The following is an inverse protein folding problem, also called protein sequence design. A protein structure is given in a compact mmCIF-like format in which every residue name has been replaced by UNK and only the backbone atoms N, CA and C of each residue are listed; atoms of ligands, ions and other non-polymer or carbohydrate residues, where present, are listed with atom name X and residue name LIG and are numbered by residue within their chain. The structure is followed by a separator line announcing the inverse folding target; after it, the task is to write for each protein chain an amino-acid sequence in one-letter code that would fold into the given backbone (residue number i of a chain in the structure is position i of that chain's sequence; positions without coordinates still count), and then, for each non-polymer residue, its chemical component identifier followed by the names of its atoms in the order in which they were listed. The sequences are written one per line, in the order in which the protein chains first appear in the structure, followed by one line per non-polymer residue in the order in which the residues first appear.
data_IF_358988843649
#
_entry.id   IF_358988843649
#
_cell.length_a   1.000
_cell.length_b   1.000
_cell.length_c   1.000
_cell.angle_alpha   90.00
_cell.angle_beta   90.00
_cell.angle_gamma   90.00
#
_symmetry.space_group_name_H-M   'P 1'
#
loop_
_entity.id
_entity.type
_entity.pdbx_description
1 polymer ?
#
# COMPACT_ATOMS: atom_id res chain seq x y z
N UNK A 1 7.94 7.31 -1.82
CA UNK A 1 9.65 6.72 -1.69
C UNK A 1 10.43 7.68 -0.67
N UNK A 2 11.23 7.09 0.00
CA UNK A 2 12.17 7.39 0.84
C UNK A 2 13.38 6.58 1.03
N UNK A 3 14.22 7.46 0.62
CA UNK A 3 15.50 6.97 0.58
C UNK A 3 16.46 6.80 2.08
N UNK A 4 16.56 5.95 2.37
CA UNK A 4 16.65 5.31 4.21
C UNK A 4 18.70 5.00 3.50
N UNK A 5 19.21 5.71 4.49
CA UNK A 5 21.00 5.90 4.80
C UNK A 5 21.28 5.42 6.20
N UNK A 6 21.61 3.97 6.48
CA UNK A 6 22.06 4.13 7.84
C UNK A 6 23.64 4.52 7.79
N UNK A 7 24.18 5.16 8.69
CA UNK A 7 25.65 5.80 9.14
C UNK A 7 26.50 4.89 8.87
N UNK A 8 27.39 4.91 7.50
CA UNK A 8 28.03 4.11 6.46
C UNK A 8 27.78 2.71 5.85
N UNK A 9 26.62 2.47 5.51
CA UNK A 9 25.75 1.47 5.29
C UNK A 9 25.42 1.69 3.60
N UNK A 10 24.71 1.11 2.67
CA UNK A 10 24.39 1.04 1.27
C UNK A 10 22.61 1.57 1.59
N UNK A 11 22.09 2.58 1.02
CA UNK A 11 20.79 3.17 0.97
C UNK A 11 19.81 2.18 0.75
N UNK A 12 18.89 2.14 1.31
CA UNK A 12 17.57 1.22 0.67
C UNK A 12 16.39 2.20 0.58
N UNK A 13 15.28 1.57 -0.41
CA UNK A 13 14.02 2.68 0.10
C UNK A 13 13.26 2.32 0.51
N UNK A 14 12.52 3.13 0.82
CA UNK A 14 10.98 2.65 1.48
C UNK A 14 10.25 3.41 0.67
N UNK A 15 9.12 2.40 0.43
CA UNK A 15 7.91 2.90 -0.76
C UNK A 15 5.97 2.32 0.10
N UNK A 16 5.75 3.30 1.13
CA UNK A 16 4.83 3.23 1.55
C UNK A 16 3.26 2.88 0.36
N UNK A 17 3.11 1.77 1.25
CA UNK A 17 1.88 1.44 -0.12
C UNK A 17 -0.01 1.60 0.68
N UNK A 18 -0.31 2.03 -0.34
CA UNK A 18 -1.86 2.71 -0.31
C UNK A 18 -2.79 1.88 -1.75
N UNK A 19 -2.83 0.70 -1.86
CA UNK A 19 -3.09 0.02 -3.07
C UNK A 19 -4.90 -0.09 -3.26
N UNK A 20 -5.27 -0.05 -4.52
CA UNK A 20 -6.90 0.76 -4.60
C UNK A 20 -7.73 -1.37 -4.12
N UNK A 21 -8.75 -0.69 -3.92
CA UNK A 21 -9.49 -2.33 -3.60
C UNK A 21 -10.58 -2.70 -4.88
N UNK A 22 -9.93 -2.00 -6.17
CA UNK A 22 -10.58 -2.42 -7.28
C UNK A 22 -9.27 -3.56 -7.52
N UNK A 23 -9.62 -4.63 -7.81
CA UNK A 23 -8.43 -5.76 -8.33
C UNK A 23 -7.83 -5.61 -9.68
N UNK A 24 -8.22 -5.02 -10.34
CA UNK A 24 -7.90 -4.04 -11.86
C UNK A 24 -7.60 -3.61 -12.03
N UNK A 25 -7.25 -1.82 -10.88
CA UNK A 25 -6.06 -1.31 -10.65
C UNK A 25 -5.20 -1.80 -9.89
N UNK A 26 -5.46 -2.59 -9.17
CA UNK A 26 -3.97 -3.42 -8.66
C UNK A 26 -3.12 -4.48 -9.46
N UNK A 27 -3.54 -4.25 -10.49
CA UNK A 27 -2.83 -5.04 -11.52
C UNK A 27 -2.42 -4.72 -12.23
N UNK A 28 -2.49 -3.74 -12.29
CA UNK A 28 -1.89 -2.27 -13.82
C UNK A 28 -0.64 -2.05 -12.19
N UNK A 29 -1.02 -1.57 -11.27
CA UNK A 29 0.29 -1.01 -10.27
C UNK A 29 1.27 -2.04 -9.88
N UNK A 30 0.68 -3.73 -10.09
CA UNK A 30 1.65 -4.76 -9.50
C UNK A 30 2.83 -4.89 -10.95
N UNK A 31 2.09 -4.45 -12.54
CA UNK A 31 2.84 -4.43 -13.62
C UNK A 31 3.85 -3.52 -13.52
N UNK A 32 3.58 -2.37 -13.23
CA UNK A 32 4.06 -1.04 -12.65
C UNK A 32 5.12 -1.41 -12.21
N UNK A 33 4.87 -2.13 -11.09
CA UNK A 33 5.92 -2.04 -9.38
C UNK A 33 6.74 -3.16 -10.07
N UNK A 34 6.87 -4.03 -10.90
CA UNK A 34 7.47 -4.94 -11.69
C UNK A 34 8.78 -4.56 -11.91
N UNK A 35 8.13 -3.35 -13.43
CA UNK A 35 9.12 -2.58 -13.84
C UNK A 35 9.84 -1.89 -13.14
N UNK A 36 9.64 -1.03 -12.34
CA UNK A 36 10.44 -0.65 -11.26
C UNK A 36 11.01 -1.38 -10.68
N UNK A 37 11.08 -2.19 -10.09
CA UNK A 37 12.02 -3.32 -9.49
C UNK A 37 13.19 -3.75 -10.19
N UNK A 38 13.07 -3.48 -11.62
CA UNK A 38 14.00 -3.78 -12.45
C UNK A 38 15.06 -2.52 -12.89
N UNK A 39 14.53 -1.92 -12.42
CA UNK A 39 15.80 -0.10 -11.93
C UNK A 39 15.98 0.21 -11.06
N UNK A 40 15.62 -0.73 -9.62
CA UNK A 40 16.12 -0.43 -8.45
C UNK A 40 17.05 -1.36 -8.15
N UNK A 41 18.54 -0.44 -8.21
CA UNK A 41 20.10 -1.92 -8.17
C UNK A 41 19.75 -1.94 -6.33
N UNK A 42 19.33 -1.49 -5.54
CA UNK A 42 19.30 -1.15 -4.23
C UNK A 42 18.20 -1.80 -3.39
N UNK A 43 18.72 -2.38 -2.08
CA UNK A 43 17.48 -3.26 -1.23
C UNK A 43 16.52 -2.21 -1.48
N UNK A 44 14.86 -2.37 -1.36
CA UNK A 44 13.69 -1.80 -1.00
C UNK A 44 12.84 -2.29 -0.10
N UNK A 45 11.94 -1.94 0.66
CA UNK A 45 10.60 -2.56 1.25
C UNK A 45 9.23 -1.81 1.00
N UNK A 46 8.69 -2.45 0.39
CA UNK A 46 7.64 -1.89 0.29
C UNK A 46 6.04 -2.28 1.24
N UNK A 47 5.37 -1.19 2.41
CA UNK A 47 4.59 -1.74 3.72
C UNK A 47 3.74 -0.50 3.19
N UNK A 48 2.26 -1.33 3.65
CA UNK A 48 1.14 -0.72 4.02
C UNK A 48 -0.12 -1.68 3.66
N UNK A 49 -0.83 -0.99 3.15
CA UNK A 49 -2.36 -1.77 2.69
C UNK A 49 -2.02 -2.38 1.13
N UNK A 50 -2.11 -3.19 0.82
CA UNK A 50 -2.25 -4.09 -0.47
C UNK A 50 -3.16 -4.44 -1.10
N UNK A 51 -4.38 -4.44 0.02
CA UNK A 51 -6.02 -5.10 -0.56
C UNK A 51 -5.86 -6.40 -0.91
N UNK A 52 -5.04 -7.42 -0.89
CA UNK A 52 -4.81 -8.38 -1.18
C UNK A 52 -4.33 -9.45 -0.46
N UNK A 53 -4.64 -10.72 -0.51
CA UNK A 53 -4.03 -11.51 0.74
C UNK A 53 -3.30 -12.82 -0.44
N UNK A 54 -1.90 -13.20 0.27
CA UNK A 54 -1.49 -14.26 0.04
C UNK A 54 -2.17 -15.82 -0.12
N UNK A 55 -3.13 -15.96 0.61
CA UNK A 55 -3.57 -17.18 1.01
C UNK A 55 -4.83 -16.86 1.24
N UNK A 56 -5.90 -17.70 1.63
CA UNK A 56 -7.31 -18.17 1.84
C UNK A 56 -7.30 -18.07 3.52
N UNK A 57 -6.59 -18.73 3.83
CA UNK A 57 -6.55 -18.43 5.31
C UNK A 57 -6.45 -17.17 6.09
N UNK A 58 -6.10 -16.23 5.40
CA UNK A 58 -5.93 -15.02 5.63
C UNK A 58 -7.55 -13.93 5.81
N UNK A 59 -8.24 -14.87 5.53
CA UNK A 59 -9.88 -13.94 5.71
C UNK A 59 -10.90 -15.07 6.50
N UNK A 60 -11.84 -14.35 6.73
CA UNK A 60 -12.83 -14.99 7.05
C UNK A 60 -13.53 -15.97 6.48
N UNK A 61 -13.81 -15.71 5.10
CA UNK A 61 -14.40 -16.60 4.07
C UNK A 61 -13.44 -16.49 2.53
N UNK A 62 -13.62 -17.62 2.07
CA UNK A 62 -13.02 -17.89 0.72
C UNK A 62 -14.32 -19.08 -0.50
N UNK A 63 -13.69 -18.25 -1.46
CA UNK A 63 -14.07 -19.05 -2.62
C UNK A 63 -13.19 -19.26 -3.78
N UNK A 64 -13.10 -19.67 -5.02
CA UNK A 64 -12.65 -20.25 -5.92
C UNK A 64 -11.97 -18.96 -6.59
N UNK A 65 -12.52 -18.18 -6.67
CA UNK A 65 -11.73 -16.70 -7.12
C UNK A 65 -11.25 -15.82 -6.21
N UNK A 66 -11.55 -16.47 -4.95
CA UNK A 66 -10.64 -15.73 -4.08
C UNK A 66 -9.06 -16.21 -3.85
N UNK A 67 -9.19 -17.80 -4.25
CA UNK A 67 -8.17 -18.28 -4.69
C UNK A 67 -7.37 -18.12 -4.99
N UNK A 68 -7.54 -17.70 -6.68
CA UNK A 68 -7.19 -17.57 -7.88
C UNK A 68 -6.45 -16.09 -7.52
N UNK A 69 -7.25 -15.03 -6.53
CA UNK A 69 -6.50 -13.48 -6.22
C UNK A 69 -5.58 -13.97 -5.53
N UNK A 70 -5.37 -14.79 -4.77
CA UNK A 70 -4.61 -15.00 -3.79
C UNK A 70 -2.96 -15.36 -4.29
N UNK A 71 -3.36 -16.49 -5.34
CA UNK A 71 -2.45 -17.47 -6.14
C UNK A 71 -1.75 -16.31 -7.27
N UNK A 72 -2.17 -15.05 -7.25
CA UNK A 72 -1.76 -13.88 -8.71
C UNK A 72 -0.68 -13.18 -7.56
N UNK A 73 -1.35 -12.94 -6.38
CA UNK A 73 -0.56 -11.97 -5.26
C UNK A 73 0.69 -12.22 -4.97
N UNK A 74 0.52 -13.93 -4.47
CA UNK A 74 1.81 -14.57 -4.45
C UNK A 74 2.82 -14.86 -5.74
N UNK A 75 2.25 -15.18 -6.54
CA UNK A 75 2.67 -14.87 -7.85
C UNK A 75 4.07 -13.76 -7.69
N UNK A 76 3.28 -12.78 -7.73
CA UNK A 76 3.71 -11.28 -8.23
C UNK A 76 4.82 -11.09 -6.99
N UNK A 77 4.43 -11.27 -5.61
CA UNK A 77 5.40 -11.30 -4.55
C UNK A 77 6.59 -11.93 -5.03
N UNK A 78 6.30 -13.79 -5.56
CA UNK A 78 7.60 -14.16 -5.55
C UNK A 78 8.41 -13.69 -7.07
N UNK A 79 7.60 -13.70 -8.11
CA UNK A 79 8.27 -12.92 -9.37
C UNK A 79 9.61 -11.56 -9.07
N UNK A 80 8.93 -10.47 -8.03
CA UNK A 80 9.49 -9.83 -8.01
C UNK A 80 10.51 -10.28 -6.75
N UNK A 81 11.11 -11.74 -6.08
CA UNK A 81 11.90 -11.50 -5.09
C UNK A 81 11.84 -10.76 -3.54
N UNK A 82 10.34 -10.69 -3.74
CA UNK A 82 10.13 -10.29 -2.33
C UNK A 82 9.52 -10.63 -1.15
N UNK A 83 9.67 -10.99 -0.02
CA UNK A 83 9.98 -11.91 1.48
C UNK A 83 8.95 -11.21 1.73
N UNK A 84 7.62 -12.10 2.60
CA UNK A 84 7.12 -11.50 3.74
C UNK A 84 7.62 -11.18 4.89
N UNK A 85 7.85 -10.07 5.50
CA UNK A 85 8.51 -10.50 6.82
C UNK A 85 7.22 -10.64 7.98
N UNK A 86 6.43 -11.11 7.60
CA UNK A 86 5.10 -11.43 8.57
C UNK A 86 4.64 -10.57 9.55
N UNK A 87 4.21 -10.75 10.64
CA UNK A 87 3.46 -10.22 11.36
C UNK A 87 3.82 -10.20 12.92
N UNK A 88 3.44 -9.62 13.72
CA UNK A 88 3.10 -10.13 15.27
C UNK A 88 1.91 -8.84 15.48
N UNK A 89 0.93 -10.22 16.25
CA UNK A 89 -0.30 -9.60 16.80
C UNK A 89 -1.47 -9.67 16.05
N UNK A 90 -2.02 -8.82 15.84
CA UNK A 90 -4.13 -9.37 15.45
C UNK A 90 -3.71 -9.69 14.16
N UNK A 91 -3.79 -11.01 13.76
CA UNK A 91 -3.97 -12.06 12.80
C UNK A 91 -4.84 -10.99 11.77
N UNK A 92 -5.97 -10.22 11.58
CA UNK A 92 -6.36 -9.51 10.45
C UNK A 92 -6.37 -8.20 10.89
N UNK A 93 -5.92 -7.11 10.22
CA UNK A 93 -5.49 -6.01 9.76
C UNK A 93 -6.88 -4.94 9.20
N UNK A 94 -8.12 -5.88 8.55
CA UNK A 94 -9.50 -5.10 8.36
C UNK A 94 -10.13 -6.20 8.63
N UNK A 95 -11.23 -5.17 9.65
CA UNK A 95 -12.74 -6.12 9.96
C UNK A 95 -13.49 -4.95 9.36
N UNK A 96 -14.90 -6.05 8.90
CA UNK A 96 -15.96 -5.06 8.21
C UNK A 96 -17.20 -5.92 9.02
N UNK A 97 -18.24 -5.22 8.71
CA UNK A 97 -19.69 -6.22 9.29
C UNK A 97 -19.95 -6.03 11.08
N UNK A 98 -21.14 -5.80 10.81
CA UNK A 98 -21.76 -5.45 12.68
C UNK A 98 -22.65 -7.00 13.21
N UNK A 99 -22.07 -8.19 12.47
CA UNK A 99 -23.02 -9.62 12.73
C UNK A 99 -21.91 -10.45 12.20
N UNK A 100 -21.91 -11.60 13.51
CA UNK A 100 -20.91 -13.10 12.95
C UNK A 100 -21.52 -13.46 11.10
N UNK A 101 -22.76 -13.23 10.93
CA UNK A 101 -22.92 -13.51 9.09
C UNK A 101 -22.43 -12.64 8.40
N UNK A 102 -22.15 -10.89 8.77
CA UNK A 102 -21.75 -10.33 7.90
C UNK A 102 -20.22 -10.06 8.02
N UNK A 103 -19.41 -10.47 8.82
CA UNK A 103 -18.33 -10.45 9.28
C UNK A 103 -17.22 -10.93 8.02
N UNK A 104 -16.44 -9.83 7.91
CA UNK A 104 -15.50 -9.85 6.73
C UNK A 104 -14.39 -9.61 7.21
N UNK A 105 -13.54 -10.13 8.03
CA UNK A 105 -12.42 -10.07 8.44
C UNK A 105 -10.63 -10.61 6.98
N UNK A 106 -9.95 -10.08 6.98
CA UNK A 106 -8.82 -9.94 6.04
C UNK A 106 -7.41 -9.47 6.99
N UNK A 107 -6.35 -10.36 6.53
CA UNK A 107 -5.07 -9.51 6.68
C UNK A 107 -4.41 -8.69 5.06
N UNK A 108 -5.06 -7.38 5.31
CA UNK A 108 -4.69 -6.49 3.76
C UNK A 108 -3.36 -5.69 4.22
N UNK A 109 -3.19 -5.80 5.20
CA UNK A 109 -1.36 -4.97 5.75
C UNK A 109 -0.28 -5.83 5.62
N UNK A 110 0.64 -5.60 4.65
CA UNK A 110 2.26 -6.82 4.90
C UNK A 110 3.05 -5.57 4.83
N UNK A 111 4.37 -6.02 4.77
CA UNK A 111 5.73 -5.32 4.67
C UNK A 111 6.81 -6.55 3.69
N UNK A 112 7.04 -5.96 2.81
CA UNK A 112 7.44 -6.97 1.62
C UNK A 112 8.72 -6.66 1.49
N UNK A 113 10.14 -7.24 1.05
CA UNK A 113 11.08 -6.41 0.82
C UNK A 113 12.18 -7.40 -0.17
N UNK A 114 13.14 -7.10 -0.81
CA UNK A 114 14.00 -8.15 -1.81
C UNK A 114 15.24 -8.30 -0.78
N UNK A 115 15.55 -9.30 -1.15
CA UNK A 115 17.84 -9.81 -0.64
C UNK A 115 18.50 -9.41 -1.46
N UNK A 116 18.15 -8.16 -2.36
CA UNK A 116 19.62 -7.97 -3.15
C UNK A 116 20.45 -7.34 -2.36
N UNK A 117 20.59 -7.55 -1.04
CA UNK A 117 22.13 -7.13 -0.29
C UNK A 117 22.24 -8.06 0.90
N UNK A 118 22.87 -8.55 1.25
CA UNK A 118 23.32 -9.79 1.60
C UNK A 118 23.27 -9.60 3.35
N UNK A 119 23.24 -8.62 3.64
CA UNK A 119 22.89 -8.25 5.21
C UNK A 119 21.21 -7.01 5.35
N UNK A 120 20.61 -7.16 4.10
CA UNK A 120 19.88 -6.51 4.83
C UNK A 120 18.29 -7.33 5.54
N UNK A 121 18.43 -8.79 5.39
CA UNK A 121 17.96 -8.74 6.61
C UNK A 121 18.18 -9.13 7.96
N UNK A 122 19.81 -9.28 7.70
CA UNK A 122 20.13 -8.76 9.79
C UNK A 122 20.31 -7.22 10.01
N UNK A 123 20.47 -6.35 8.72
CA UNK A 123 19.89 -4.67 9.12
C UNK A 123 18.57 -4.67 9.84
N UNK A 124 17.07 -4.95 9.07
CA UNK A 124 16.10 -5.37 8.78
C UNK A 124 15.77 -5.88 10.78
N UNK A 125 16.04 -6.71 10.75
CA UNK A 125 16.40 -7.44 12.09
C UNK A 125 16.58 -7.07 13.17
N UNK A 126 17.98 -6.63 13.00
CA UNK A 126 18.52 -5.42 14.25
C UNK A 126 18.08 -4.11 14.50
N UNK A 127 17.74 -3.78 13.44
CA UNK A 127 17.10 -2.05 13.55
C UNK A 127 15.40 -2.10 13.41
N UNK A 128 15.01 -3.01 13.57
CA UNK A 128 13.65 -3.03 14.02
C UNK A 128 13.28 -3.59 14.86
N UNK A 129 12.35 -2.31 15.81
CA UNK A 129 12.33 -2.25 16.94
C UNK A 129 11.18 -3.32 17.29
N UNK A 130 11.17 -4.70 17.64
CA UNK A 130 9.77 -5.18 18.04
C UNK A 130 8.54 -4.74 19.37
N UNK A 131 9.30 -3.83 19.80
CA UNK A 131 8.50 -2.81 21.15
C UNK A 131 7.65 -1.70 20.40
N UNK A 132 8.28 -1.10 19.09
CA UNK A 132 7.52 -0.60 18.64
C UNK A 132 6.23 -1.31 17.76
N UNK A 133 5.30 -0.92 17.92
CA UNK A 133 4.38 -1.29 16.73
C UNK A 133 4.46 -0.76 15.42
N UNK A 134 4.89 -1.40 14.47
CA UNK A 134 4.91 -1.38 12.77
C UNK A 134 3.55 -0.76 13.06
N UNK A 135 2.61 -1.09 13.45
CA UNK A 135 1.16 -0.95 13.30
C UNK A 135 1.19 0.97 14.23
N UNK A 136 1.34 1.26 15.03
CA UNK A 136 1.49 2.76 15.79
C UNK A 136 2.44 3.64 14.54
N UNK A 137 3.48 2.89 13.73
CA UNK A 137 4.54 3.72 12.71
C UNK A 137 3.74 3.96 11.74
N UNK A 138 2.98 2.91 11.36
CA UNK A 138 2.01 2.99 10.14
C UNK A 138 0.70 3.36 10.44
N UNK A 139 0.22 3.56 11.57
CA UNK A 139 -1.44 4.16 11.71
C UNK A 139 -0.64 5.46 11.90
N UNK A 140 0.12 5.94 12.38
CA UNK A 140 0.22 7.29 12.43
C UNK A 140 0.84 8.31 10.72
N UNK A 141 1.26 7.26 9.97
CA UNK A 141 1.92 7.63 8.67
C UNK A 141 0.45 7.12 7.69
N UNK A 142 -0.40 6.31 7.54
CA UNK A 142 -1.98 6.30 7.38
C UNK A 142 -2.24 7.31 7.79
N UNK A 143 -2.43 7.80 8.93
CA UNK A 143 -3.42 8.79 9.60
C UNK A 143 -2.73 10.57 8.63
N UNK A 144 -1.48 10.53 8.44
CA UNK A 144 -0.67 11.21 7.65
C UNK A 144 -1.31 11.57 6.37
N UNK A 145 -1.41 10.14 6.02
CA UNK A 145 -1.65 10.01 4.26
C UNK A 145 -3.39 10.33 4.04
N UNK A 146 -3.63 10.00 5.10
CA UNK A 146 -5.55 10.40 5.26
C UNK A 146 -5.79 11.24 5.36
N UNK A 147 -5.40 12.13 6.04
CA UNK A 147 -5.57 13.81 5.91
C UNK A 147 -4.65 14.20 4.76
N UNK A 148 -3.21 13.56 4.29
CA UNK A 148 -3.54 14.58 3.02
C UNK A 148 -4.13 14.05 2.36
N UNK A 149 -4.79 12.99 1.86
CA UNK A 149 -5.98 12.51 1.02
C UNK A 149 -6.91 13.37 0.87
N UNK A 150 -7.64 13.87 2.09
CA UNK A 150 -8.97 14.43 2.34
C UNK A 150 -8.67 16.14 1.99
N UNK A 151 -7.34 16.53 2.12
CA UNK A 151 -6.81 17.90 1.57
C UNK A 151 -6.44 18.30 -0.01
N UNK A 152 -5.99 16.72 -0.45
CA UNK A 152 -5.52 16.85 -1.79
C UNK A 152 -6.85 16.46 -2.37
N UNK A 153 -7.73 16.19 -1.85
CA UNK A 153 -9.15 15.57 -2.67
C UNK A 153 -10.04 17.13 -2.96
N UNK A 154 -10.36 17.57 -1.20
CA UNK A 154 -10.97 18.99 -1.09
C UNK A 154 -10.15 20.35 -1.60
N UNK A 155 -8.74 20.38 -2.13
CA UNK A 155 -8.32 21.11 -3.53
C UNK A 155 -8.37 20.68 -4.94
N UNK A 156 -8.85 19.29 -5.28
CA UNK A 156 -9.04 19.48 -6.47
C UNK A 156 -10.60 19.68 -6.73
N UNK A 157 -11.56 19.91 -5.98
CA UNK A 157 -13.07 19.92 -5.68
C UNK A 157 -13.14 21.15 -5.62
N UNK A 158 -12.28 22.00 -4.96
CA UNK A 158 -11.99 23.30 -4.79
C UNK A 158 -11.66 23.86 -6.20
N UNK A 159 -10.90 23.52 -6.59
CA UNK A 159 -9.94 24.15 -8.10
C UNK A 159 -11.65 23.62 -8.97
N UNK A 160 -11.79 22.23 -8.94
CA UNK A 160 -13.14 22.13 -9.72
C UNK A 160 -14.57 23.11 -9.81
N UNK A 161 -14.65 23.43 -8.33
CA UNK A 161 -15.59 24.37 -8.39
C UNK A 161 -15.05 26.28 -8.79
N UNK A 162 -13.91 26.29 -8.99
CA UNK A 162 -13.14 27.66 -9.00
C UNK A 162 -13.11 27.76 -10.44
N UNK A 163 -12.71 26.71 -11.54
CA UNK A 163 -12.44 26.69 -12.76
C UNK A 163 -14.00 26.33 -13.36
N UNK A 164 -15.27 26.33 -12.79
CA UNK A 164 -16.74 26.10 -13.28
C UNK A 164 -16.88 27.72 -13.07
N UNK A 165 -16.73 27.93 -11.91
CA UNK A 165 -17.17 30.07 -12.14
C UNK A 165 -16.11 30.67 -12.68
N UNK A 166 -15.19 30.22 -13.30
CA UNK A 166 -14.37 31.05 -14.15
C UNK A 166 -15.01 31.06 -15.35
N UNK A 167 -15.77 29.38 -15.46
CA UNK A 167 -16.07 29.55 -17.15
C UNK A 167 -17.66 30.17 -17.35
N UNK A 168 -18.09 30.64 -16.20
CA UNK A 168 -19.55 31.09 -16.20
C UNK A 168 -19.64 32.78 -15.86
N UNK A 169 -18.37 33.53 -15.79
CA UNK A 169 -17.75 34.44 -16.08
C UNK A 169 -17.78 35.21 -17.44
N UNK A 170 -17.84 34.61 -18.83
CA UNK A 170 -17.50 35.06 -20.07
C UNK A 170 -18.95 34.56 -20.78
N UNK A 171 -20.37 34.35 -20.57
CA UNK A 171 -21.22 34.33 -21.44
C UNK A 171 -22.23 35.66 -21.54
N UNK A 172 -22.27 36.69 -20.81
CA UNK A 172 -23.12 37.37 -20.63
C UNK A 172 -23.03 38.45 -20.90
N UNK A 173 -22.08 39.09 -22.08
CA UNK A 173 -21.63 40.08 -23.53
C UNK A 173 -21.77 39.84 -24.31
N UNK A 174 -23.13 39.39 -24.87
CA UNK A 174 -23.95 39.23 -26.46
C UNK A 174 -25.40 39.30 -26.27
N UNK A 175 -26.56 39.94 -25.85
CA UNK A 175 -27.27 39.82 -26.88
C UNK A 175 -28.16 41.68 -26.17
N UNK A 176 -27.67 42.60 -27.14
CA UNK A 176 -29.28 43.32 -27.73
C UNK A 176 -27.62 44.75 -27.43
#
# INVERSE_FOLDING_TARGET
MVEIKGGGGTAWFFYAMYTSPDSSQRRLLWDELTTLAASIDNSWLLAGDFNDTVSIEERHSGSLDMQRRCDRFKHWIANNALIDLGYSGPKFTCMRGNTARTRQDARLDRALYNMSHENFKDFVASNWNQQWPIVSLLKEFVGKLQAWNQEASKALTTFSLGDKKASNIWQDDNLM
#
